data_IF_302889499942
#
_entry.id   IF_302889499942
#
_cell.length_a   1.000
_cell.length_b   1.000
_cell.length_c   1.000
_cell.angle_alpha   90.00
_cell.angle_beta   90.00
_cell.angle_gamma   90.00
#
_symmetry.space_group_name_H-M   'P 1'
#
loop_
_entity.id
_entity.type
_entity.pdbx_description
1 polymer ?
#
# COMPACT_ATOMS: atom_id res chain seq x y z
N UNK A 1 -58.36 5.88 -18.27
CA UNK A 1 -58.37 4.66 -17.13
C UNK A 1 -57.84 5.72 -15.86
N UNK A 2 -58.73 5.06 -14.72
CA UNK A 2 -59.14 5.53 -13.40
C UNK A 2 -57.75 4.80 -12.50
N UNK A 3 -57.90 5.85 -11.50
CA UNK A 3 -57.32 5.19 -10.31
C UNK A 3 -56.21 6.28 -9.97
N UNK A 4 -56.11 7.10 -8.89
CA UNK A 4 -56.36 7.59 -7.60
C UNK A 4 -55.41 6.16 -6.75
N UNK A 5 -54.58 7.52 -5.88
CA UNK A 5 -54.40 7.61 -4.11
C UNK A 5 -53.51 8.32 -3.65
N UNK A 6 -54.18 9.72 -3.28
CA UNK A 6 -53.82 10.08 -1.60
C UNK A 6 -52.77 9.54 -1.54
N UNK A 7 -52.27 10.30 0.18
CA UNK A 7 -52.54 12.01 0.44
C UNK A 7 -50.90 11.74 1.56
N UNK A 8 -51.24 13.59 1.48
CA UNK A 8 -50.71 14.00 3.00
C UNK A 8 -49.93 15.34 2.99
N UNK A 9 -50.73 16.06 3.78
CA UNK A 9 -49.80 17.50 3.51
C UNK A 9 -48.71 17.64 5.03
N UNK A 10 -48.25 18.86 4.68
CA UNK A 10 -47.47 19.81 5.59
C UNK A 10 -47.92 21.00 5.92
N UNK A 11 -47.73 21.65 7.07
CA UNK A 11 -48.39 22.98 7.29
C UNK A 11 -46.68 23.86 7.37
N UNK A 12 -47.17 24.79 6.93
CA UNK A 12 -45.51 25.73 7.32
C UNK A 12 -46.15 26.45 8.24
N UNK A 13 -45.78 26.78 9.46
CA UNK A 13 -45.86 27.56 10.74
C UNK A 13 -44.24 27.38 11.35
N UNK A 14 -44.09 28.88 11.03
CA UNK A 14 -42.41 29.25 11.31
C UNK A 14 -42.41 29.91 13.04
N UNK A 15 -41.94 29.63 13.74
CA UNK A 15 -41.45 30.39 14.92
C UNK A 15 -39.89 29.67 15.85
N UNK A 16 -39.18 31.20 15.64
CA UNK A 16 -37.60 30.55 16.78
C UNK A 16 -38.64 30.81 18.27
N UNK A 17 -37.44 30.59 19.29
CA UNK A 17 -36.23 30.90 18.79
C UNK A 17 -35.37 30.26 19.73
N UNK A 18 -33.51 30.63 19.88
CA UNK A 18 -32.63 30.75 20.55
C UNK A 18 -31.42 29.14 21.12
N UNK A 19 -31.06 28.99 20.78
CA UNK A 19 -29.45 28.80 21.04
C UNK A 19 -29.17 28.00 22.44
N UNK A 20 -28.57 26.85 22.01
CA UNK A 20 -28.25 26.11 22.73
C UNK A 20 -27.08 25.02 22.46
N UNK A 21 -25.92 25.21 22.94
CA UNK A 21 -24.65 24.82 22.81
C UNK A 21 -24.27 23.61 22.48
N UNK A 22 -24.54 22.67 21.35
CA UNK A 22 -23.73 21.79 21.53
C UNK A 22 -22.37 21.63 21.61
N UNK A 23 -22.33 21.18 23.08
CA UNK A 23 -20.88 20.96 23.60
C UNK A 23 -20.62 19.38 22.56
N UNK A 24 -19.09 19.41 21.82
CA UNK A 24 -18.26 18.59 21.06
C UNK A 24 -17.83 17.94 22.37
N UNK A 25 -18.45 16.58 21.86
CA UNK A 25 -17.83 15.42 22.45
C UNK A 25 -17.16 14.35 21.12
N UNK A 26 -16.45 14.15 20.62
CA UNK A 26 -15.87 13.55 19.71
C UNK A 26 -14.80 12.26 20.74
N UNK A 27 -15.51 11.04 21.01
CA UNK A 27 -14.84 10.55 21.93
C UNK A 27 -14.13 9.35 20.82
N UNK A 28 -12.83 9.75 20.90
CA UNK A 28 -11.87 8.67 21.08
C UNK A 28 -11.04 7.95 19.73
N UNK A 29 -10.72 8.09 18.71
CA UNK A 29 -9.99 7.10 17.54
C UNK A 29 -8.33 7.48 17.95
N UNK A 30 -8.04 7.13 18.92
CA UNK A 30 -6.53 7.05 19.30
C UNK A 30 -5.58 6.93 18.61
N UNK A 31 -4.49 7.78 18.20
CA UNK A 31 -3.85 7.19 17.16
C UNK A 31 -3.26 5.85 16.53
N UNK A 32 -3.57 5.37 15.23
CA UNK A 32 -3.25 4.25 14.75
C UNK A 32 -1.09 3.76 14.32
N UNK A 33 -0.93 5.01 14.73
CA UNK A 33 0.21 4.92 14.54
C UNK A 33 1.03 4.63 15.84
N UNK A 34 0.39 4.81 17.35
CA UNK A 34 1.08 4.18 18.88
C UNK A 34 1.10 2.64 18.89
N UNK A 35 -0.18 2.08 17.78
CA UNK A 35 0.08 0.75 17.79
C UNK A 35 1.03 0.12 17.09
N UNK A 36 1.30 0.70 16.07
CA UNK A 36 1.56 -0.10 14.72
C UNK A 36 3.59 0.38 15.22
N UNK A 37 4.13 1.10 15.95
CA UNK A 37 5.23 1.64 16.25
C UNK A 37 6.09 0.28 17.88
N UNK A 38 5.01 -0.48 18.18
CA UNK A 38 4.93 -1.27 19.64
C UNK A 38 5.43 -2.57 18.29
N UNK A 39 4.22 -3.14 17.83
CA UNK A 39 4.73 -4.12 16.90
C UNK A 39 6.15 -3.84 16.19
N UNK A 40 6.63 -3.06 15.79
CA UNK A 40 7.81 -2.63 15.46
C UNK A 40 8.93 -2.87 16.17
N UNK A 41 9.11 -2.32 17.24
CA UNK A 41 9.56 -2.54 18.39
C UNK A 41 9.98 -3.38 19.19
N UNK A 42 9.15 -4.57 18.87
CA UNK A 42 8.81 -6.44 19.47
C UNK A 42 9.22 -6.75 18.14
N UNK A 43 9.51 -6.61 16.93
CA UNK A 43 9.82 -7.18 15.83
C UNK A 43 11.70 -6.82 15.38
N UNK A 44 11.97 -5.70 16.35
CA UNK A 44 13.19 -5.11 16.08
C UNK A 44 13.78 -5.44 17.37
N UNK A 45 13.45 -5.99 18.35
CA UNK A 45 13.86 -6.83 19.09
C UNK A 45 13.89 -8.31 19.22
N UNK A 46 13.40 -9.08 18.45
CA UNK A 46 13.61 -10.04 17.95
C UNK A 46 15.00 -10.67 16.99
N UNK A 47 15.91 -11.24 17.57
CA UNK A 47 17.40 -11.34 16.95
C UNK A 47 17.51 -13.03 16.88
N UNK A 48 18.32 -13.36 15.85
CA UNK A 48 18.64 -14.57 16.28
C UNK A 48 19.54 -15.44 16.62
N UNK A 49 20.21 -16.36 16.97
CA UNK A 49 21.46 -16.91 17.30
C UNK A 49 22.90 -15.98 17.39
N UNK A 50 23.12 -15.49 16.38
CA UNK A 50 23.78 -14.43 15.71
C UNK A 50 23.87 -12.73 15.91
N UNK A 51 22.73 -12.52 16.59
CA UNK A 51 22.31 -11.42 17.10
C UNK A 51 21.83 -10.26 15.84
N UNK A 52 21.45 -11.01 15.12
CA UNK A 52 20.87 -10.01 13.54
C UNK A 52 19.26 -9.87 13.91
N UNK A 53 18.97 -8.83 14.09
CA UNK A 53 17.45 -8.79 14.13
C UNK A 53 16.50 -9.01 12.95
N UNK A 54 15.73 -9.64 12.99
CA UNK A 54 14.41 -9.96 12.25
C UNK A 54 14.56 -8.99 10.79
N UNK A 55 14.29 -7.82 10.95
CA UNK A 55 14.45 -6.28 10.21
C UNK A 55 15.39 -6.20 9.25
N UNK A 56 16.82 -6.17 10.02
CA UNK A 56 18.05 -6.32 9.27
C UNK A 56 17.66 -8.13 7.97
N UNK A 57 17.33 -8.96 8.64
CA UNK A 57 17.66 -9.79 7.57
C UNK A 57 15.89 -9.79 6.35
N UNK A 58 14.86 -9.15 6.67
CA UNK A 58 13.90 -9.06 5.66
C UNK A 58 14.39 -8.41 4.95
N UNK A 59 15.29 -6.83 4.97
CA UNK A 59 15.92 -6.19 4.72
C UNK A 59 16.94 -6.98 3.60
N UNK A 60 17.90 -7.63 4.28
CA UNK A 60 18.61 -8.19 3.34
C UNK A 60 18.54 -9.02 2.37
N UNK A 61 17.29 -9.67 2.50
CA UNK A 61 16.12 -10.90 1.44
C UNK A 61 15.83 -9.91 0.80
N UNK A 62 15.42 -8.92 0.61
CA UNK A 62 14.57 -7.68 -0.44
C UNK A 62 15.75 -7.06 -1.05
N UNK A 63 16.48 -6.45 -0.73
CA UNK A 63 17.85 -6.13 -1.43
C UNK A 63 18.17 -7.08 -2.44
N UNK A 64 18.46 -8.28 -1.36
CA UNK A 64 19.33 -9.12 -2.72
C UNK A 64 18.34 -10.22 -3.37
N UNK A 65 16.98 -10.18 -3.66
CA UNK A 65 16.12 -10.94 -4.69
C UNK A 65 15.49 -9.93 -5.40
N UNK A 66 15.62 -8.71 -4.63
CA UNK A 66 14.40 -7.77 -5.91
C UNK A 66 15.43 -7.35 -7.10
N UNK A 67 16.40 -7.19 -7.33
CA UNK A 67 17.47 -7.07 -8.40
C UNK A 67 16.68 -7.77 -9.39
N UNK A 68 17.33 -9.42 -9.35
CA UNK A 68 16.76 -10.49 -10.03
C UNK A 68 14.91 -10.49 -10.71
N UNK A 69 14.06 -9.98 -9.59
CA UNK A 69 12.70 -10.12 -10.04
C UNK A 69 12.57 -8.70 -10.50
N UNK A 70 13.20 -7.44 -10.88
CA UNK A 70 13.09 -6.31 -12.10
C UNK A 70 13.26 -6.25 -13.33
N UNK A 71 14.72 -7.29 -13.24
CA UNK A 71 15.07 -7.74 -14.16
C UNK A 71 14.13 -8.87 -14.87
N UNK A 72 13.38 -9.55 -14.39
CA UNK A 72 12.42 -10.34 -15.11
C UNK A 72 11.24 -9.78 -15.35
N UNK A 73 10.74 -8.84 -14.50
CA UNK A 73 9.66 -7.75 -15.14
C UNK A 73 9.98 -7.49 -16.32
N UNK A 74 11.33 -6.19 -16.43
CA UNK A 74 11.93 -5.43 -17.60
C UNK A 74 11.72 -6.47 -18.42
N UNK A 75 11.94 -7.80 -18.74
CA UNK A 75 12.19 -8.39 -19.63
C UNK A 75 10.92 -8.92 -20.65
N UNK A 76 9.87 -9.22 -19.39
CA UNK A 76 8.43 -9.87 -19.37
C UNK A 76 7.75 -8.21 -19.98
N UNK A 77 8.15 -6.78 -19.70
CA UNK A 77 7.75 -5.91 -20.10
C UNK A 77 7.99 -5.11 -21.90
N UNK A 78 9.74 -6.06 -22.11
CA UNK A 78 10.10 -5.65 -23.28
C UNK A 78 9.77 -7.29 -24.32
N UNK A 79 8.94 -7.69 -23.91
CA UNK A 79 9.01 -9.17 -24.83
C UNK A 79 7.41 -9.46 -25.23
N UNK A 80 6.51 -8.23 -24.24
CA UNK A 80 5.04 -8.25 -24.17
C UNK A 80 4.40 -9.66 -23.67
N UNK A 81 5.14 -10.18 -22.64
CA UNK A 81 4.90 -11.50 -22.07
C UNK A 81 3.88 -11.10 -20.76
N UNK A 82 2.75 -11.53 -21.28
CA UNK A 82 1.90 -11.14 -20.02
C UNK A 82 1.78 -12.34 -18.75
N UNK A 83 2.17 -13.76 -18.99
CA UNK A 83 2.36 -14.26 -17.77
C UNK A 83 3.72 -14.50 -17.32
N UNK A 84 4.55 -14.16 -18.03
CA UNK A 84 5.79 -13.61 -16.99
C UNK A 84 5.59 -12.03 -16.02
N UNK A 85 4.93 -11.27 -16.88
CA UNK A 85 4.87 -10.02 -16.51
C UNK A 85 3.75 -10.48 -14.74
N UNK A 86 2.63 -10.78 -15.36
CA UNK A 86 1.77 -11.18 -13.90
C UNK A 86 2.45 -12.08 -12.91
N UNK A 87 3.48 -13.22 -13.40
CA UNK A 87 4.06 -13.66 -12.23
C UNK A 87 4.93 -12.74 -11.87
N UNK A 88 6.25 -12.22 -12.31
CA UNK A 88 7.11 -11.90 -11.66
C UNK A 88 6.36 -10.25 -10.81
N UNK A 89 5.67 -9.57 -11.37
CA UNK A 89 5.33 -8.30 -10.98
C UNK A 89 3.98 -8.91 -9.23
N UNK A 90 3.90 -9.72 -9.33
CA UNK A 90 3.22 -10.38 -8.36
C UNK A 90 4.02 -10.94 -7.36
N UNK A 91 5.13 -11.66 -7.83
CA UNK A 91 6.06 -11.88 -6.93
C UNK A 91 6.47 -10.94 -5.87
N UNK A 92 7.25 -9.79 -6.52
CA UNK A 92 7.80 -8.45 -6.18
C UNK A 92 6.76 -7.79 -5.01
N UNK A 93 6.03 -7.81 -5.66
CA UNK A 93 4.77 -7.21 -4.30
C UNK A 93 4.52 -7.65 -3.41
N UNK A 94 4.33 -8.95 -3.28
CA UNK A 94 4.72 -9.97 -2.21
C UNK A 94 5.96 -9.64 -1.17
N UNK A 95 7.02 -9.03 -1.84
CA UNK A 95 7.94 -8.71 -0.84
C UNK A 95 8.10 -7.46 -0.42
N UNK A 96 7.54 -6.34 -1.70
CA UNK A 96 7.27 -5.17 -1.22
C UNK A 96 6.09 -5.24 0.32
N UNK A 97 5.16 -6.09 0.14
CA UNK A 97 4.49 -5.92 1.54
C UNK A 97 4.96 -6.01 2.77
N UNK A 98 6.05 -7.22 3.11
CA UNK A 98 6.78 -7.37 3.91
C UNK A 98 7.13 -6.42 4.39
N UNK A 99 8.11 -5.63 3.42
CA UNK A 99 9.13 -4.63 3.98
C UNK A 99 8.11 -3.14 3.98
N UNK A 100 7.06 -3.28 3.79
CA UNK A 100 6.19 -1.96 4.10
C UNK A 100 6.57 -1.06 2.59
N UNK A 101 7.35 -1.20 1.63
CA UNK A 101 7.12 -0.51 0.27
C UNK A 101 6.01 -0.21 -0.22
N UNK A 102 5.18 0.47 0.23
CA UNK A 102 3.61 0.70 -0.50
C UNK A 102 3.56 1.10 -1.28
N UNK A 103 4.03 1.96 -2.15
CA UNK A 103 4.49 2.80 -3.48
C UNK A 103 4.81 1.82 -4.29
N UNK A 104 5.71 1.39 -3.99
CA UNK A 104 6.49 0.69 -4.97
C UNK A 104 5.26 -0.98 -4.89
N UNK A 105 4.70 -1.43 -3.95
CA UNK A 105 3.46 -2.73 -3.78
C UNK A 105 2.40 -1.99 -4.69
N UNK A 106 1.88 -0.83 -4.89
CA UNK A 106 0.92 -0.49 -5.85
C UNK A 106 1.57 0.14 -7.12
N UNK A 107 2.84 0.05 -7.28
CA UNK A 107 3.17 0.23 -8.92
C UNK A 107 2.93 -1.48 -9.06
N UNK A 108 3.90 -2.86 -8.49
CA UNK A 108 3.76 -3.56 -9.21
C UNK A 108 2.45 -4.30 -9.22
N UNK A 109 1.47 -4.06 -7.98
CA UNK A 109 0.01 -4.39 -8.68
C UNK A 109 -0.41 -4.11 -9.97
N UNK A 110 -0.32 -2.34 -10.66
CA UNK A 110 -0.50 -2.24 -11.91
C UNK A 110 0.19 -3.05 -12.83
N UNK A 111 1.46 -3.40 -12.81
CA UNK A 111 2.12 -4.17 -13.68
C UNK A 111 1.59 -5.55 -13.84
N UNK A 112 1.29 -6.49 -12.93
CA UNK A 112 0.53 -7.34 -12.40
C UNK A 112 -1.05 -8.02 -13.19
N UNK A 113 -1.45 -6.76 -12.66
CA UNK A 113 -2.72 -6.11 -13.66
C UNK A 113 -2.59 -6.23 -15.33
N UNK A 114 -1.69 -5.32 -16.07
CA UNK A 114 -1.33 -5.58 -17.34
C UNK A 114 -1.26 -6.74 -17.84
N UNK A 115 -0.59 -7.50 -17.40
CA UNK A 115 -0.23 -8.99 -17.38
C UNK A 115 -1.30 -10.02 -17.26
N UNK A 116 -1.86 -10.05 -16.24
CA UNK A 116 -3.38 -10.34 -16.21
C UNK A 116 -4.40 -10.10 -17.81
N UNK A 117 -4.26 -8.95 -17.94
CA UNK A 117 -5.32 -8.46 -19.10
C UNK A 117 -4.27 -8.33 -20.33
N UNK A 118 -3.16 -8.37 -20.10
CA UNK A 118 -2.76 -8.75 -21.60
C UNK A 118 -2.41 -7.35 -22.44
N UNK A 119 -2.65 -6.21 -21.74
CA UNK A 119 -2.57 -4.90 -21.94
C UNK A 119 -1.05 -4.72 -21.49
N UNK A 120 -0.31 -4.24 -22.61
CA UNK A 120 0.81 -3.83 -22.25
C UNK A 120 1.03 -2.15 -22.71
N UNK A 121 -0.20 -1.37 -22.85
CA UNK A 121 -0.42 0.07 -22.82
C UNK A 121 0.04 0.79 -21.55
N UNK A 122 1.14 1.52 -21.82
CA UNK A 122 1.73 2.13 -20.55
C UNK A 122 2.78 0.83 -20.03
N UNK A 123 3.01 -0.15 -20.28
CA UNK A 123 3.82 -0.98 -19.12
C UNK A 123 5.12 -0.68 -18.84
N UNK A 124 5.77 0.14 -20.05
CA UNK A 124 6.79 0.39 -20.14
C UNK A 124 7.62 1.52 -19.23
N UNK A 125 6.47 2.87 -18.81
CA UNK A 125 6.36 3.72 -18.60
C UNK A 125 6.17 3.55 -16.85
N UNK A 126 5.10 2.50 -16.68
CA UNK A 126 4.66 1.60 -15.22
C UNK A 126 6.19 0.97 -14.92
N UNK A 127 6.49 0.33 -15.52
CA UNK A 127 8.26 -0.20 -15.26
C UNK A 127 9.23 1.53 -15.07
N UNK A 128 9.23 2.27 -15.76
CA UNK A 128 10.29 3.15 -15.36
C UNK A 128 9.52 4.07 -13.90
N UNK A 129 8.44 4.00 -13.59
CA UNK A 129 8.29 4.16 -12.29
C UNK A 129 8.63 3.38 -11.25
N UNK A 130 8.47 2.19 -11.61
CA UNK A 130 8.93 0.93 -10.65
C UNK A 130 10.20 0.77 -10.33
N UNK A 131 11.31 1.08 -11.06
CA UNK A 131 13.62 1.32 -11.10
C UNK A 131 13.06 2.64 -10.12
N UNK A 132 12.58 3.89 -10.23
CA UNK A 132 12.65 5.15 -9.76
C UNK A 132 12.54 4.90 -7.91
N UNK A 133 11.30 4.39 -7.81
CA UNK A 133 10.78 3.90 -6.83
C UNK A 133 11.76 2.50 -5.87
N UNK A 134 12.17 1.40 -6.82
CA UNK A 134 13.46 0.30 -6.41
C UNK A 134 14.61 1.00 -6.33
N UNK A 135 15.21 2.60 -6.79
CA UNK A 135 16.05 3.40 -6.36
C UNK A 135 16.06 3.73 -4.62
N UNK A 136 14.80 4.35 -4.51
CA UNK A 136 14.34 5.14 -3.42
C UNK A 136 14.58 3.74 -2.40
N UNK A 137 13.72 3.11 -2.71
CA UNK A 137 13.87 2.02 -1.05
C UNK A 137 14.71 1.58 -1.16
N UNK A 138 15.90 1.20 -2.04
CA UNK A 138 17.39 0.90 -1.86
C UNK A 138 17.97 1.78 -0.81
N UNK A 139 17.91 2.94 -1.11
CA UNK A 139 18.75 4.33 -0.48
C UNK A 139 18.05 3.43 0.81
N UNK A 140 16.96 4.15 1.15
CA UNK A 140 16.21 3.93 2.67
C UNK A 140 16.72 2.59 3.40
N UNK A 141 16.31 1.65 3.21
CA UNK A 141 16.94 0.62 3.72
C UNK A 141 18.28 0.39 3.66
N UNK A 142 19.18 0.90 3.01
CA UNK A 142 20.39 0.73 3.22
C UNK A 142 20.95 1.59 4.35
N UNK A 143 20.13 2.72 4.62
CA UNK A 143 20.52 3.65 5.87
C UNK A 143 19.95 2.94 7.47
N UNK A 144 19.31 1.88 6.97
CA UNK A 144 18.83 0.88 8.26
C UNK A 144 18.24 1.93 9.68
N UNK A 145 16.96 2.71 8.88
CA UNK A 145 16.00 3.69 10.35
C UNK A 145 15.53 2.59 11.31
N UNK A 146 15.43 1.50 11.28
CA UNK A 146 15.20 0.86 12.49
C UNK A 146 16.50 0.99 13.50
N UNK A 147 17.57 1.20 13.41
CA UNK A 147 18.48 1.00 14.30
C UNK A 147 18.45 2.04 15.30
N UNK A 148 17.96 3.20 14.92
CA UNK A 148 17.70 4.32 15.61
C UNK A 148 16.25 4.34 16.77
N UNK A 149 15.34 2.92 16.87
CA UNK A 149 14.22 2.91 16.98
C UNK A 149 13.79 2.35 18.57
#
# INVERSE_FOLDING_TARGET
>A
SLLIRCSARYRIEAHGPQNEKIQKTEKGAGPRAGRIRRVLAELVAVQDENGIGLVDKLATIFLTDSPNRMEAIRQAVDADDSAALEHSAHALKGSCTIIGAKTMRDICYELEKMGSQSQFGGSRETFSRLEDEFAQVQTDLSKRPWKDL
#
